data_IF_234453097893
#
_entry.id   IF_234453097893
#
_cell.length_a   1.000
_cell.length_b   1.000
_cell.length_c   1.000
_cell.angle_alpha   90.00
_cell.angle_beta   90.00
_cell.angle_gamma   90.00
#
_symmetry.space_group_name_H-M   'P 1'
#
loop_
_entity.id
_entity.type
_entity.pdbx_description
1 polymer ?
#
# COMPACT_ATOMS: atom_id res chain seq x y z
N UNK A 1 -10.47 1.47 5.85
CA UNK A 1 -8.62 0.55 5.11
C UNK A 1 -8.52 1.33 4.03
N UNK A 2 -7.60 1.72 4.31
CA UNK A 2 -6.10 2.97 3.21
C UNK A 2 -5.26 1.83 2.48
N UNK A 3 -5.63 1.19 1.32
CA UNK A 3 -4.55 0.61 0.45
C UNK A 3 -3.70 1.31 0.00
N UNK A 4 -2.22 0.89 -0.70
CA UNK A 4 -1.17 1.62 -0.98
C UNK A 4 -1.02 1.47 -2.49
N UNK A 5 -0.66 1.50 -2.78
CA UNK A 5 -0.36 0.79 -4.29
C UNK A 5 0.08 -0.49 -4.24
N UNK A 6 -1.33 -1.09 -5.13
CA UNK A 6 -2.01 -2.62 -5.43
C UNK A 6 -1.83 -2.99 -6.47
N UNK A 7 -1.48 -4.26 -7.38
CA UNK A 7 -1.51 -4.78 -8.83
C UNK A 7 -2.61 -4.79 -9.12
N UNK A 8 -3.59 -4.22 -9.59
CA UNK A 8 -4.65 -4.41 -9.46
C UNK A 8 -4.85 -4.02 -11.65
N UNK A 9 -5.54 -4.14 -11.88
CA UNK A 9 -5.86 -3.84 -13.93
C UNK A 9 -5.48 -2.18 -14.06
N UNK A 10 -6.22 -1.64 -12.96
CA UNK A 10 -6.74 -0.11 -12.76
C UNK A 10 -4.99 0.36 -13.43
N UNK A 11 -4.23 -0.07 -12.06
CA UNK A 11 -2.88 0.50 -11.87
C UNK A 11 -1.77 -0.29 -12.97
N UNK A 12 -2.14 -1.22 -13.61
CA UNK A 12 -1.47 -1.74 -15.04
C UNK A 12 -1.39 -0.83 -15.78
N UNK A 13 -2.65 -0.26 -16.17
CA UNK A 13 -2.82 0.70 -17.31
C UNK A 13 -2.38 2.15 -17.02
N UNK A 14 -2.77 2.75 -15.41
CA UNK A 14 -2.22 4.05 -15.14
C UNK A 14 -0.83 4.27 -14.94
N UNK A 15 0.04 3.44 -14.53
CA UNK A 15 1.51 3.65 -13.67
C UNK A 15 2.40 3.44 -14.76
N UNK A 16 2.70 4.12 -15.12
CA UNK A 16 4.22 3.98 -15.94
C UNK A 16 5.52 3.56 -15.58
N UNK A 17 6.43 2.79 -15.93
CA UNK A 17 7.77 2.35 -15.20
C UNK A 17 7.80 3.10 -14.56
N UNK A 18 8.15 4.69 -14.95
CA UNK A 18 8.45 5.81 -14.13
C UNK A 18 7.83 6.04 -12.86
N UNK A 19 6.43 5.90 -12.92
CA UNK A 19 5.69 6.16 -11.95
C UNK A 19 6.01 4.92 -10.49
N UNK A 20 6.29 3.44 -11.39
CA UNK A 20 6.23 2.46 -10.43
C UNK A 20 7.86 2.67 -9.50
N UNK A 21 9.05 3.23 -10.25
CA UNK A 21 9.82 3.10 -9.86
C UNK A 21 10.30 4.18 -8.58
N UNK A 22 9.16 5.39 -8.90
CA UNK A 22 8.87 6.44 -7.90
C UNK A 22 7.94 6.15 -6.59
N UNK A 23 7.22 5.15 -6.51
CA UNK A 23 6.12 4.45 -6.06
C UNK A 23 7.09 4.00 -5.01
N UNK A 24 8.12 2.76 -5.27
CA UNK A 24 8.69 1.72 -5.01
C UNK A 24 10.01 1.94 -3.98
N UNK A 25 10.05 3.08 -4.44
CA UNK A 25 11.57 3.91 -3.75
C UNK A 25 10.80 4.69 -2.45
N UNK A 26 9.77 4.73 -2.41
CA UNK A 26 9.21 5.55 -1.29
C UNK A 26 8.51 4.71 -0.44
N UNK A 27 8.27 2.89 -1.02
CA UNK A 27 7.73 1.75 -0.10
C UNK A 27 8.27 1.51 0.59
N UNK A 28 8.53 1.45 2.14
CA UNK A 28 9.78 0.79 2.24
C UNK A 28 9.49 -1.04 2.67
N UNK A 29 8.71 -1.51 2.10
CA UNK A 29 8.34 -2.97 1.86
C UNK A 29 8.64 -2.68 -0.01
N UNK A 30 9.42 -1.54 -0.75
CA UNK A 30 9.86 -1.97 -1.80
C UNK A 30 9.56 -3.15 -2.66
N UNK A 31 8.00 -2.79 -3.01
CA UNK A 31 7.13 -3.38 -3.71
C UNK A 31 5.98 -2.85 -3.85
N UNK A 32 4.96 -3.12 -4.68
CA UNK A 32 3.27 -3.11 -5.07
C UNK A 32 2.85 -3.78 -3.85
N UNK A 33 1.98 -3.64 -3.24
CA UNK A 33 0.99 -4.98 -2.55
C UNK A 33 0.46 -5.49 -3.84
N UNK A 34 -0.52 -7.01 -2.98
CA UNK A 34 -1.37 -7.58 -4.30
C UNK A 34 -2.84 -7.37 -3.74
N UNK A 35 -3.97 -7.73 -4.82
CA UNK A 35 -5.26 -7.39 -4.04
C UNK A 35 -6.05 -8.27 -2.99
N UNK A 36 -5.32 -9.65 -2.63
CA UNK A 36 -5.02 -10.29 -1.97
C UNK A 36 -4.86 -10.12 -0.55
N UNK A 37 -3.71 -9.12 -0.32
CA UNK A 37 -3.43 -8.67 0.90
C UNK A 37 -4.34 -7.46 1.67
N UNK A 38 -4.11 -6.60 0.57
CA UNK A 38 -5.97 -5.76 0.75
C UNK A 38 -7.39 -6.11 1.27
N UNK A 39 -7.29 -7.73 0.47
CA UNK A 39 -8.75 -8.47 0.85
C UNK A 39 -8.48 -9.24 2.71
N UNK A 40 -7.23 -9.78 2.31
CA UNK A 40 -7.32 -10.62 3.67
C UNK A 40 -7.08 -9.51 5.28
N UNK A 41 -6.63 -8.46 4.82
CA UNK A 41 -6.54 -7.23 5.95
C UNK A 41 -8.39 -7.17 6.19
N UNK A 42 -9.14 -6.83 4.92
CA UNK A 42 -10.68 -6.33 5.35
C UNK A 42 -11.15 -7.69 5.48
N UNK A 43 -11.54 -8.50 5.21
CA UNK A 43 -11.38 -9.57 6.19
C UNK A 43 -11.07 -9.84 7.30
N UNK A 44 -10.47 -9.78 8.08
CA UNK A 44 -9.90 -9.91 9.24
C UNK A 44 -10.70 -8.64 9.92
N UNK A 45 -10.87 -7.48 9.40
CA UNK A 45 -11.80 -6.30 10.02
C UNK A 45 -13.11 -6.92 10.41
N UNK A 46 -13.26 -8.17 9.43
CA UNK A 46 -14.88 -8.46 9.52
C UNK A 46 -15.10 -9.83 10.04
N UNK A 47 -13.58 -10.06 10.97
CA UNK A 47 -13.94 -11.68 12.33
C UNK A 47 -14.49 -10.72 13.51
N UNK A 48 -14.69 -11.91 14.12
CA UNK A 48 -14.92 -11.71 15.84
C UNK A 48 -13.66 -11.11 16.20
N UNK A 49 -12.66 -11.56 16.08
CA UNK A 49 -11.34 -10.96 16.34
C UNK A 49 -10.84 -9.50 16.57
N UNK A 50 -11.54 -9.02 15.47
CA UNK A 50 -11.17 -7.60 15.22
C UNK A 50 -12.85 -6.66 16.13
N UNK A 51 -13.56 -6.95 16.29
CA UNK A 51 -14.76 -6.95 17.68
C UNK A 51 -15.03 -5.50 18.60
N UNK A 52 -13.62 -5.01 19.01
CA UNK A 52 -13.25 -3.90 19.52
C UNK A 52 -12.77 -3.04 18.64
N UNK A 53 -12.37 -3.11 17.56
CA UNK A 53 -11.36 -1.89 16.25
C UNK A 53 -12.87 -1.62 15.36
N UNK A 54 -12.95 -0.02 16.28
CA UNK A 54 -13.83 0.88 15.08
C UNK A 54 -13.30 2.20 15.23
N UNK A 55 -14.14 2.52 13.56
CA UNK A 55 -13.49 4.20 13.79
C UNK A 55 -12.24 3.78 13.37
N UNK A 56 -11.44 3.37 12.82
CA UNK A 56 -9.71 3.44 12.63
C UNK A 56 -9.54 2.89 11.19
N UNK A 57 -8.73 3.91 10.79
CA UNK A 57 -8.38 3.19 9.27
C UNK A 57 -7.31 3.23 9.35
N UNK A 58 -7.29 1.38 8.60
CA UNK A 58 -5.69 0.64 8.66
C UNK A 58 -4.93 0.99 7.18
N UNK A 59 -3.64 1.78 7.39
CA UNK A 59 -3.00 1.34 6.64
C UNK A 59 -2.14 -0.04 5.76
N UNK A 60 -2.56 -0.08 4.60
CA UNK A 60 -2.14 -1.56 4.11
C UNK A 60 -1.64 -1.17 2.35
N UNK A 61 -0.07 -0.42 2.74
CA UNK A 61 0.36 -0.03 1.71
C UNK A 61 1.85 -0.17 2.02
N UNK A 62 1.99 -1.19 2.81
CA UNK A 62 4.20 -1.44 2.04
C UNK A 62 4.46 -0.22 3.69
N UNK A 63 4.13 0.57 4.38
CA UNK A 63 4.52 1.08 5.21
C UNK A 63 4.56 2.76 5.04
N UNK A 64 3.68 2.52 4.05
CA UNK A 64 4.06 3.87 2.85
C UNK A 64 3.65 5.47 3.45
N UNK A 65 2.25 5.10 4.43
CA UNK A 65 2.14 6.50 5.73
C UNK A 65 2.94 6.34 5.98
N UNK A 66 3.80 5.47 6.54
CA UNK A 66 4.74 5.73 8.04
C UNK A 66 6.52 5.93 7.43
N UNK A 67 6.49 5.89 6.00
CA UNK A 67 7.79 6.24 5.43
C UNK A 67 8.42 7.60 5.80
N UNK A 68 8.16 8.47 6.15
CA UNK A 68 8.08 10.11 6.54
C UNK A 68 9.11 10.35 5.47
N UNK A 69 10.37 11.06 6.26
CA UNK A 69 11.06 12.17 5.13
C UNK A 69 11.92 11.16 4.06
N UNK A 70 11.14 10.73 2.53
CA UNK A 70 11.75 10.34 1.54
C UNK A 70 12.50 10.68 0.99
N UNK A 71 14.09 10.19 0.62
CA UNK A 71 15.16 11.16 0.22
C UNK A 71 14.96 10.84 -1.12
N UNK A 72 15.35 12.47 -2.31
CA UNK A 72 15.00 12.24 -3.58
C UNK A 72 15.88 11.33 -4.22
N UNK A 73 14.75 10.76 -4.73
CA UNK A 73 15.55 9.34 -6.12
C UNK A 73 17.35 10.01 -6.64
N UNK A 74 18.10 9.98 -6.31
CA UNK A 74 19.35 10.07 -7.02
C UNK A 74 19.20 9.98 -8.25
N UNK A 75 19.26 11.32 -9.06
CA UNK A 75 19.28 11.20 -10.66
C UNK A 75 20.40 11.78 -11.22
N UNK A 76 21.14 10.66 -11.12
CA UNK A 76 22.68 10.94 -11.74
C UNK A 76 22.06 10.91 -13.49
#
# INVERSE_FOLDING_TARGET
LAPGAIETELVKKMHTAQTRISYVSRIPMQRYGTPEETASAAVYLCTRDAGYITGHVLAVDGGFLAAGVVKPLDTD
#
